data_IF_055007969862
#
_entry.id   IF_055007969862
#
_cell.length_a   1.000
_cell.length_b   1.000
_cell.length_c   1.000
_cell.angle_alpha   90.00
_cell.angle_beta   90.00
_cell.angle_gamma   90.00
#
_symmetry.space_group_name_H-M   'P 1'
#
loop_
_entity.id
_entity.type
_entity.pdbx_description
1 polymer ?
#
# COMPACT_ATOMS: atom_id res chain seq x y z
N UNK A 1 -18.01 24.34 5.95
CA UNK A 1 -18.20 24.75 4.47
C UNK A 1 -16.88 23.83 3.97
N UNK A 2 -17.94 22.84 2.67
CA UNK A 2 -16.96 21.84 2.08
C UNK A 2 -15.61 22.73 1.27
N UNK A 3 -14.41 22.31 1.01
CA UNK A 3 -13.68 22.60 0.51
C UNK A 3 -14.11 22.73 -1.11
N UNK A 4 -13.81 24.08 -1.98
CA UNK A 4 -14.30 23.89 -2.90
C UNK A 4 -13.33 23.73 -4.37
N UNK A 5 -12.75 22.65 -3.93
CA UNK A 5 -11.53 21.72 -4.75
C UNK A 5 -12.29 20.11 -4.70
N UNK A 6 -11.96 19.65 -5.54
CA UNK A 6 -12.32 18.14 -6.28
C UNK A 6 -11.59 17.06 -5.57
N UNK A 7 -11.08 17.10 -4.56
CA UNK A 7 -10.14 16.46 -3.98
C UNK A 7 -10.70 15.55 -3.12
N UNK A 8 -11.54 14.12 -3.27
CA UNK A 8 -11.65 13.09 -2.68
C UNK A 8 -10.70 12.81 -1.90
N UNK A 9 -10.60 12.75 -0.12
CA UNK A 9 -9.41 12.03 0.29
C UNK A 9 -10.36 10.18 0.97
N UNK A 10 -9.50 9.28 0.53
CA UNK A 10 -10.15 8.18 0.88
C UNK A 10 -9.93 7.70 2.41
N UNK A 11 -10.42 6.91 3.09
CA UNK A 11 -9.88 6.48 4.37
C UNK A 11 -9.91 5.04 4.03
N UNK A 12 -8.86 3.98 4.15
CA UNK A 12 -9.24 2.92 4.16
C UNK A 12 -8.71 1.60 5.34
N UNK A 13 -9.49 0.84 5.66
CA UNK A 13 -9.10 -0.35 6.68
C UNK A 13 -8.45 -1.41 6.37
N UNK A 14 -7.36 -1.61 6.96
CA UNK A 14 -6.54 -3.01 6.94
C UNK A 14 -7.68 -4.13 7.27
N UNK A 15 -7.53 -5.43 6.20
CA UNK A 15 -7.75 -6.25 7.00
C UNK A 15 -6.61 -7.47 6.83
N UNK A 16 -6.46 -7.61 7.82
CA UNK A 16 -5.40 -8.84 8.44
C UNK A 16 -5.88 -10.21 8.29
N UNK A 17 -7.09 -9.47 8.46
CA UNK A 17 -7.71 -11.10 8.62
C UNK A 17 -9.03 -10.95 8.30
N UNK A 18 -9.38 -12.08 7.78
CA UNK A 18 -10.71 -12.36 7.42
C UNK A 18 -12.12 -11.35 8.32
N UNK A 19 -12.08 -11.07 9.83
CA UNK A 19 -13.08 -10.57 10.40
C UNK A 19 -12.52 -8.74 10.42
N UNK A 20 -11.93 -8.49 9.75
CA UNK A 20 -11.74 -7.01 9.89
C UNK A 20 -12.64 -6.26 8.73
N UNK A 21 -13.01 -6.41 8.30
CA UNK A 21 -14.28 -6.32 7.23
C UNK A 21 -15.11 -5.30 8.02
N UNK A 22 -15.66 -5.50 9.02
CA UNK A 22 -16.45 -5.47 9.81
C UNK A 22 -16.04 -4.67 10.58
N UNK A 23 -14.78 -4.62 11.10
CA UNK A 23 -14.12 -3.91 11.86
C UNK A 23 -13.93 -2.23 11.06
N UNK A 24 -13.46 -2.15 9.63
CA UNK A 24 -13.58 -1.16 8.91
C UNK A 24 -14.92 -0.49 8.71
N UNK A 25 -16.12 -0.81 8.30
CA UNK A 25 -17.27 -0.32 8.40
C UNK A 25 -17.52 0.08 9.73
N UNK A 26 -17.65 -0.62 11.01
CA UNK A 26 -18.32 -0.06 12.07
C UNK A 26 -17.43 1.41 12.49
N UNK A 27 -16.32 1.38 11.65
CA UNK A 27 -15.33 2.98 11.94
C UNK A 27 -15.50 3.81 10.53
N UNK A 28 -16.58 3.69 9.80
CA UNK A 28 -16.50 4.20 9.12
C UNK A 28 -15.58 4.63 7.37
N UNK A 29 -15.12 2.99 7.21
CA UNK A 29 -13.98 2.82 6.46
C UNK A 29 -15.18 3.26 5.36
N UNK A 30 -14.45 4.17 4.31
CA UNK A 30 -15.15 4.53 2.91
C UNK A 30 -14.49 3.03 2.12
N UNK A 31 -13.59 2.39 2.61
CA UNK A 31 -13.39 1.59 1.50
C UNK A 31 -12.52 0.11 2.36
N UNK A 32 -12.72 -1.00 1.84
CA UNK A 32 -11.69 -1.85 2.50
C UNK A 32 -10.51 -1.33 2.21
N UNK A 33 -9.48 -1.50 2.53
CA UNK A 33 -8.21 -1.16 1.69
C UNK A 33 -7.64 -2.67 1.69
N UNK A 34 -6.50 -2.59 2.28
CA UNK A 34 -5.15 -4.01 1.78
C UNK A 34 -5.69 -5.67 2.07
N UNK A 35 -6.14 -5.97 1.52
CA UNK A 35 -5.93 -7.36 1.97
C UNK A 35 -4.56 -7.36 1.63
N UNK A 36 -4.00 -8.14 2.71
CA UNK A 36 -2.93 -8.83 2.53
C UNK A 36 -3.06 -10.28 2.71
N UNK A 37 -2.35 -10.91 2.13
CA UNK A 37 -2.19 -12.29 1.93
C UNK A 37 -1.80 -13.30 2.14
N UNK A 38 -0.47 -12.66 3.13
CA UNK A 38 0.10 -13.85 3.48
C UNK A 38 -0.60 -14.72 4.83
N UNK A 39 -1.37 -14.16 5.33
CA UNK A 39 -2.35 -15.26 6.15
C UNK A 39 -2.46 -16.71 5.92
N UNK A 40 -3.00 -16.69 4.07
CA UNK A 40 -3.24 -18.15 3.55
C UNK A 40 -2.04 -18.72 3.35
N UNK A 41 -0.70 -18.22 3.43
CA UNK A 41 0.76 -18.69 3.22
C UNK A 41 1.14 -19.22 4.21
N UNK A 42 0.76 -19.01 5.50
CA UNK A 42 1.32 -19.10 6.75
C UNK A 42 0.25 -20.35 7.90
N UNK A 43 1.27 -20.41 8.66
CA UNK A 43 0.66 -21.45 9.34
C UNK A 43 0.13 -23.05 9.11
N UNK A 44 0.78 -23.32 7.92
CA UNK A 44 0.25 -24.53 7.08
C UNK A 44 1.62 -25.72 6.31
N UNK A 45 1.37 -26.19 6.33
CA UNK A 45 2.51 -27.17 5.63
C UNK A 45 2.86 -27.19 3.67
N UNK A 46 1.62 -26.45 3.13
CA UNK A 46 1.73 -26.18 2.08
C UNK A 46 1.18 -25.19 1.56
N UNK A 47 1.72 -24.86 -0.05
CA UNK A 47 1.55 -23.98 -0.63
C UNK A 47 -0.73 -23.97 -0.36
N UNK A 48 -1.36 -22.49 -0.64
CA UNK A 48 -2.87 -22.32 -0.91
C UNK A 48 -2.83 -22.64 -2.33
N UNK A 49 -3.93 -23.64 -2.58
CA UNK A 49 -4.61 -23.94 -3.95
C UNK A 49 -4.67 -22.70 -4.62
N UNK A 50 -5.08 -22.76 -5.99
CA UNK A 50 -5.68 -21.61 -6.30
C UNK A 50 -7.03 -21.91 -5.67
N UNK A 51 -8.00 -23.13 -5.67
CA UNK A 51 -9.61 -23.15 -5.24
C UNK A 51 -9.62 -22.67 -3.70
N UNK A 52 -8.69 -22.66 -2.84
CA UNK A 52 -8.43 -22.35 -1.75
C UNK A 52 -8.07 -20.50 -1.62
N UNK A 53 -7.26 -19.88 -2.14
CA UNK A 53 -7.33 -18.76 -2.28
C UNK A 53 -8.39 -17.75 -3.10
N UNK A 54 -8.77 -18.42 -4.17
CA UNK A 54 -10.31 -17.50 -4.55
C UNK A 54 -11.52 -17.86 -3.82
N UNK A 55 -11.87 -18.77 -2.90
CA UNK A 55 -12.64 -19.19 -1.90
C UNK A 55 -12.53 -17.49 -1.10
N UNK A 56 -11.22 -17.73 -0.36
CA UNK A 56 -10.88 -16.60 0.51
C UNK A 56 -11.09 -15.25 -0.21
N UNK A 57 -10.50 -14.92 -1.76
CA UNK A 57 -11.22 -13.33 -1.87
C UNK A 57 -12.12 -13.54 -2.41
N UNK A 58 -12.85 -14.29 -2.87
CA UNK A 58 -14.12 -14.07 -3.22
C UNK A 58 -15.40 -14.00 -1.84
N UNK A 59 -14.78 -14.09 -0.73
CA UNK A 59 -15.68 -13.83 0.73
C UNK A 59 -15.09 -12.72 0.71
N UNK A 60 -14.00 -11.99 0.76
CA UNK A 60 -13.76 -10.56 1.02
C UNK A 60 -14.45 -9.46 0.14
N UNK A 61 -14.46 -9.88 -1.77
CA UNK A 61 -15.14 -9.10 -2.34
C UNK A 61 -16.97 -9.41 -2.33
N UNK A 62 -17.08 -10.29 -2.22
CA UNK A 62 -18.90 -10.40 -1.47
C UNK A 62 -19.20 -9.49 -0.17
N UNK A 63 -18.07 -9.29 1.04
CA UNK A 63 -18.31 -8.76 2.64
C UNK A 63 -18.52 -7.11 2.20
N UNK A 64 -17.52 -7.02 1.30
CA UNK A 64 -17.17 -5.33 0.91
C UNK A 64 -17.86 -4.96 -0.24
N UNK A 65 -18.56 -5.65 -1.08
CA UNK A 65 -19.90 -4.97 -1.49
C UNK A 65 -19.32 -4.20 -3.07
N UNK A 66 -19.67 -3.07 -3.13
CA UNK A 66 -19.82 -2.41 -3.94
C UNK A 66 -17.98 -1.03 -3.87
N UNK A 67 -17.75 -1.48 -2.73
CA UNK A 67 -16.46 -0.89 -2.32
C UNK A 67 -15.00 -1.95 -3.01
N UNK A 68 -14.17 -1.06 -3.13
CA UNK A 68 -13.39 -1.54 -3.75
C UNK A 68 -11.97 -1.94 -2.26
N UNK A 69 -11.79 -3.61 -2.36
CA UNK A 69 -10.41 -3.92 -1.99
C UNK A 69 -9.43 -4.19 -2.83
N UNK A 70 -8.23 -3.71 -2.08
CA UNK A 70 -6.67 -4.34 -3.00
C UNK A 70 -6.31 -4.97 -2.48
N UNK A 71 -6.35 -5.96 -3.24
CA UNK A 71 -5.82 -7.35 -2.68
C UNK A 71 -3.76 -7.23 -3.28
N UNK A 72 -2.91 -7.65 -2.01
CA UNK A 72 -1.46 -7.22 -2.20
C UNK A 72 -1.00 -9.15 -2.57
N UNK A 73 -0.18 -9.16 -3.64
CA UNK A 73 -0.02 -10.68 -3.28
C UNK A 73 1.25 -10.94 -2.86
N UNK A 74 1.51 -12.14 -2.47
CA UNK A 74 1.97 -12.66 -0.90
C UNK A 74 3.59 -11.57 -1.13
N UNK A 75 3.90 -11.44 0.41
CA UNK A 75 5.04 -10.31 0.46
C UNK A 75 5.36 -11.37 1.35
N UNK A 76 6.02 -12.47 1.35
CA UNK A 76 6.83 -13.76 1.66
C UNK A 76 8.28 -13.75 1.90
N UNK A 77 9.54 -13.59 2.93
CA UNK A 77 10.75 -13.32 2.88
C UNK A 77 11.03 -12.48 3.80
N UNK A 78 12.08 -12.38 4.11
CA UNK A 78 12.70 -11.02 5.00
C UNK A 78 12.70 -11.89 6.50
N UNK A 79 11.60 -11.25 7.11
CA UNK A 79 10.83 -11.72 8.45
C UNK A 79 10.17 -13.24 8.50
N UNK A 80 9.49 -13.19 7.20
CA UNK A 80 8.90 -14.16 6.82
C UNK A 80 8.95 -15.51 6.15
N UNK A 81 9.52 -16.38 6.71
CA UNK A 81 9.83 -17.36 6.05
C UNK A 81 8.94 -18.74 7.08
N UNK A 82 8.40 -19.17 4.99
CA UNK A 82 7.72 -20.15 5.42
C UNK A 82 8.49 -21.95 5.08
N UNK A 83 7.79 -22.55 6.35
CA UNK A 83 8.92 -23.74 6.68
C UNK A 83 8.51 -24.98 5.23
N UNK A 84 7.83 -24.87 4.66
CA UNK A 84 7.08 -25.72 3.40
C UNK A 84 8.31 -25.36 2.10
N UNK A 85 8.97 -24.27 2.25
CA UNK A 85 9.22 -23.56 1.12
C UNK A 85 11.21 -23.39 1.88
N UNK A 86 11.96 -23.98 1.28
CA UNK A 86 13.20 -24.39 1.23
C UNK A 86 14.37 -22.83 1.00
N UNK A 87 13.85 -21.51 1.75
CA UNK A 87 14.54 -20.34 1.71
C UNK A 87 16.08 -20.50 2.09
N UNK A 88 16.55 -20.55 0.92
CA UNK A 88 18.26 -20.02 1.25
C UNK A 88 18.67 -18.94 2.52
N UNK A 89 19.62 -19.25 3.34
CA UNK A 89 19.90 -18.63 4.16
C UNK A 89 20.77 -17.37 3.22
N UNK A 90 20.25 -16.16 4.05
CA UNK A 90 20.64 -14.67 3.05
C UNK A 90 21.28 -13.89 4.31
N UNK A 91 22.22 -13.18 4.27
CA UNK A 91 23.05 -12.33 4.93
C UNK A 91 21.97 -11.21 5.58
N UNK A 92 21.01 -10.36 4.19
CA UNK A 92 20.33 -9.46 4.09
C UNK A 92 19.22 -9.59 3.74
N UNK A 93 18.29 -10.64 4.48
CA UNK A 93 17.01 -11.02 3.59
C UNK A 93 16.27 -9.97 3.19
N UNK A 94 15.90 -8.81 3.99
CA UNK A 94 14.85 -7.56 3.40
C UNK A 94 15.92 -7.23 2.10
N UNK A 95 17.14 -7.82 1.65
CA UNK A 95 17.54 -7.30 0.51
C UNK A 95 17.14 -8.10 -0.79
N UNK A 96 17.07 -9.42 0.30
CA UNK A 96 16.97 -10.81 -0.62
C UNK A 96 15.93 -11.41 -1.56
N UNK A 97 15.75 -11.97 -1.52
CA UNK A 97 14.37 -12.85 -2.01
C UNK A 97 13.37 -12.87 -1.21
N UNK A 98 12.71 -11.93 -1.77
CA UNK A 98 11.22 -11.91 -1.22
C UNK A 98 9.96 -11.18 -2.42
N UNK A 99 9.36 -11.67 -1.76
CA UNK A 99 7.85 -11.03 -2.52
C UNK A 99 7.87 -11.49 -4.03
N UNK A 100 7.76 -10.03 -4.89
CA UNK A 100 7.57 -10.33 -5.72
C UNK A 100 8.63 -11.35 -6.61
N UNK A 101 10.05 -11.24 -6.16
CA UNK A 101 11.08 -11.60 -6.66
C UNK A 101 11.06 -12.89 -6.56
N UNK A 102 10.49 -13.35 -5.45
CA UNK A 102 10.02 -14.97 -4.75
C UNK A 102 9.14 -15.39 -6.41
N UNK A 103 8.14 -14.39 -6.46
CA UNK A 103 6.71 -14.71 -7.49
C UNK A 103 7.13 -14.95 -8.63
N UNK A 104 8.05 -14.05 -9.45
CA UNK A 104 9.01 -14.37 -10.55
C UNK A 104 9.80 -15.47 -10.91
N UNK A 105 10.49 -15.66 -9.63
CA UNK A 105 11.11 -17.06 -10.40
C UNK A 105 10.28 -18.38 -9.36
N UNK A 106 9.12 -18.26 -9.10
CA UNK A 106 8.26 -19.64 -8.89
C UNK A 106 6.84 -19.04 -9.38
N UNK A 107 6.89 -19.09 -10.49
CA UNK A 107 5.76 -18.73 -11.39
C UNK A 107 4.17 -19.36 -10.97
N UNK A 108 4.53 -20.93 -10.69
CA UNK A 108 3.50 -21.95 -10.38
C UNK A 108 2.58 -20.66 -9.04
N UNK A 109 3.48 -20.57 -7.96
CA UNK A 109 2.75 -19.18 -6.90
C UNK A 109 2.30 -17.95 -7.69
N UNK A 110 2.68 -17.50 -8.42
CA UNK A 110 1.99 -16.15 -8.77
C UNK A 110 0.71 -16.30 -9.91
N UNK A 111 1.30 -17.68 -10.81
CA UNK A 111 -0.12 -18.14 -11.43
C UNK A 111 -0.96 -18.17 -10.71
N UNK A 112 -0.90 -19.51 -9.57
CA UNK A 112 -2.43 -19.74 -8.44
C UNK A 112 -2.84 -18.56 -8.30
N UNK A 113 -1.93 -17.46 -7.57
CA UNK A 113 -2.42 -16.40 -7.04
C UNK A 113 -3.39 -15.23 -7.82
N UNK A 114 -2.41 -15.15 -8.63
CA UNK A 114 -3.23 -13.95 -10.02
C UNK A 114 -4.73 -14.34 -10.61
N UNK A 115 -4.43 -16.26 -10.93
CA UNK A 115 -5.97 -16.70 -11.27
C UNK A 115 -6.81 -16.62 -10.26
N UNK A 116 -6.44 -16.42 -8.99
CA UNK A 116 -7.89 -16.22 -7.73
C UNK A 116 -8.58 -15.54 -7.52
N UNK A 117 -7.38 -14.07 -7.59
CA UNK A 117 -7.98 -12.85 -7.62
C UNK A 117 -9.14 -12.69 -8.90
N UNK A 118 -8.20 -12.98 -9.88
CA UNK A 118 -9.10 -11.94 -11.27
C UNK A 118 -10.48 -13.07 -11.18
N UNK A 119 -10.39 -14.24 -10.69
CA UNK A 119 -11.90 -15.42 -10.47
C UNK A 119 -12.71 -14.52 -9.40
N UNK A 120 -12.15 -14.16 -8.59
CA UNK A 120 -12.86 -13.60 -7.67
C UNK A 120 -13.19 -12.23 -7.39
N UNK A 121 -13.01 -11.43 -8.20
CA UNK A 121 -13.09 -10.52 -9.42
C UNK A 121 -14.24 -10.07 -9.76
N UNK A 122 -15.13 -11.25 -10.37
CA UNK A 122 -16.27 -11.38 -11.18
C UNK A 122 -17.40 -11.62 -9.95
N UNK A 123 -17.17 -11.50 -8.62
CA UNK A 123 -17.87 -11.34 -7.28
C UNK A 123 -17.82 -10.01 -6.58
N UNK A 124 -16.98 -8.72 -7.08
CA UNK A 124 -16.96 -7.48 -5.96
C UNK A 124 -15.92 -6.51 -6.49
N UNK A 125 -15.59 -5.45 -6.14
CA UNK A 125 -14.58 -4.69 -6.57
C UNK A 125 -13.24 -4.88 -6.09
N UNK A 126 -12.56 -6.15 -6.84
CA UNK A 126 -11.23 -6.10 -6.83
C UNK A 126 -9.99 -4.79 -7.28
N UNK A 127 -8.96 -5.13 -6.89
CA UNK A 127 -7.87 -4.26 -7.32
C UNK A 127 -6.53 -5.07 -6.89
N UNK A 128 -5.13 -5.73 -8.26
CA UNK A 128 -4.38 -5.96 -7.88
C UNK A 128 -2.98 -5.21 -7.76
N UNK A 129 -2.47 -5.56 -6.43
CA UNK A 129 -1.30 -4.68 -5.90
C UNK A 129 -0.08 -5.58 -5.90
N UNK A 130 1.51 -4.98 -6.41
CA UNK A 130 2.62 -5.89 -6.53
C UNK A 130 3.64 -5.40 -5.75
N UNK A 131 4.15 -5.81 -4.42
CA UNK A 131 4.79 -5.79 -3.61
C UNK A 131 6.13 -5.26 -4.24
N UNK A 132 7.42 -4.53 -3.60
CA UNK A 132 8.57 -4.52 -3.85
C UNK A 132 8.98 -4.38 -5.08
N UNK A 133 8.52 -3.35 -5.81
CA UNK A 133 8.91 -3.02 -7.60
C UNK A 133 9.71 -2.57 -7.41
N UNK A 134 11.12 -2.52 -7.94
CA UNK A 134 12.40 -1.64 -8.20
C UNK A 134 12.33 -0.94 -9.73
N UNK A 135 11.53 -1.70 -10.48
CA UNK A 135 11.56 -1.16 -11.90
C UNK A 135 10.33 -1.15 -13.13
N UNK A 136 10.61 -0.60 -14.14
CA UNK A 136 9.57 -0.63 -15.37
C UNK A 136 9.80 -2.02 -15.63
N UNK A 137 10.56 -2.72 -15.61
CA UNK A 137 11.18 -4.03 -16.46
C UNK A 137 9.99 -4.85 -15.30
N UNK A 138 9.96 -5.20 -14.13
CA UNK A 138 9.31 -5.79 -13.42
C UNK A 138 7.40 -5.87 -13.75
N UNK A 139 7.27 -4.27 -13.73
CA UNK A 139 5.64 -4.52 -14.00
C UNK A 139 5.18 -4.63 -15.52
N UNK A 140 6.05 -4.43 -16.25
CA UNK A 140 5.91 -5.14 -17.75
C UNK A 140 5.78 -6.64 -17.83
N UNK A 141 6.95 -7.38 -16.75
CA UNK A 141 6.34 -9.02 -16.78
C UNK A 141 5.85 -9.35 -16.18
N UNK A 142 5.02 -8.62 -15.31
CA UNK A 142 3.68 -8.77 -14.29
C UNK A 142 2.60 -8.72 -15.22
N UNK A 143 2.23 -7.63 -15.98
CA UNK A 143 1.40 -7.33 -16.83
C UNK A 143 1.52 -8.45 -17.97
N UNK A 144 2.49 -8.97 -18.24
CA UNK A 144 2.50 -9.99 -19.67
C UNK A 144 1.54 -11.09 -18.62
N UNK A 145 2.57 -11.85 -17.24
CA UNK A 145 1.41 -12.74 -16.64
C UNK A 145 0.42 -12.91 -16.48
N UNK A 146 0.06 -11.69 -16.37
CA UNK A 146 -1.46 -11.49 -15.86
C UNK A 146 -2.46 -11.71 -17.38
N UNK A 147 -2.07 -11.28 -18.33
CA UNK A 147 -2.45 -11.14 -19.33
C UNK A 147 -2.64 -13.06 -20.33
N UNK A 148 -1.92 -13.58 -19.78
CA UNK A 148 -1.65 -14.70 -19.78
C UNK A 148 -2.69 -15.70 -19.36
N UNK A 149 -2.90 -15.42 -17.90
CA UNK A 149 -3.86 -16.00 -16.70
C UNK A 149 -5.45 -15.40 -16.97
N UNK A 150 -5.18 -14.15 -17.95
CA UNK A 150 -6.79 -14.06 -18.49
C UNK A 150 -6.96 -14.36 -19.34
N UNK A 151 -6.31 -14.73 -20.49
CA UNK A 151 -6.69 -15.72 -21.64
C UNK A 151 -6.61 -17.12 -21.41
N UNK A 152 -6.23 -17.59 -20.31
CA UNK A 152 -6.40 -19.03 -19.82
C UNK A 152 -8.09 -19.34 -19.02
N UNK A 153 -8.57 -18.11 -18.29
CA UNK A 153 -9.92 -18.00 -18.03
C UNK A 153 -10.65 -17.95 -18.97
N UNK A 154 -10.40 -17.11 -19.96
CA UNK A 154 -11.78 -16.80 -20.86
C UNK A 154 -11.05 -17.97 -21.70
N UNK A 155 -10.34 -19.11 -22.08
CA UNK A 155 -10.14 -20.56 -22.48
C UNK A 155 -11.76 -21.32 -21.29
N UNK A 156 -11.60 -21.53 -20.89
CA UNK A 156 -12.05 -22.25 -19.24
C UNK A 156 -13.53 -21.74 -19.01
N UNK A 157 -13.69 -20.32 -19.55
CA UNK A 157 -15.28 -19.88 -19.56
C UNK A 157 -15.26 -19.12 -18.45
N UNK A 158 -14.32 -18.79 -17.22
CA UNK A 158 -14.38 -18.86 -16.16
C UNK A 158 -14.49 -16.94 -16.06
N UNK A 159 -15.42 -16.49 -15.51
CA UNK A 159 -15.25 -14.98 -15.26
C UNK A 159 -14.62 -13.82 -14.47
N UNK A 160 -14.13 -13.14 -14.98
CA UNK A 160 -13.54 -12.25 -14.50
C UNK A 160 -13.97 -10.83 -14.64
N UNK A 161 -13.08 -9.56 -13.57
CA UNK A 161 -13.40 -8.67 -13.97
C UNK A 161 -12.10 -7.93 -15.39
N UNK A 162 -12.45 -7.98 -16.70
CA UNK A 162 -11.52 -7.61 -17.35
C UNK A 162 -10.80 -6.07 -17.47
N UNK A 163 -11.31 -5.32 -16.35
CA UNK A 163 -10.71 -4.23 -16.35
C UNK A 163 -10.08 -4.18 -15.15
N UNK A 164 -10.06 -4.83 -14.19
CA UNK A 164 -9.23 -4.94 -13.06
C UNK A 164 -8.08 -3.95 -12.41
N UNK A 165 -7.92 -3.09 -12.44
CA UNK A 165 -6.64 -2.29 -11.58
C UNK A 165 -5.63 -2.49 -11.04
N UNK A 166 -4.82 -2.54 -12.07
CA UNK A 166 -3.08 -2.80 -11.47
C UNK A 166 -2.13 -2.07 -10.34
N UNK A 167 -1.66 -2.14 -9.53
CA UNK A 167 -0.78 -0.78 -8.92
C UNK A 167 -0.07 -1.77 -8.13
N UNK A 168 0.96 -0.72 -8.08
CA UNK A 168 2.57 -1.22 -7.47
C UNK A 168 2.52 -0.77 -5.99
N UNK A 169 3.13 -1.10 -4.67
CA UNK A 169 3.51 -0.63 -3.90
C UNK A 169 5.16 0.11 -4.10
N UNK A 170 4.97 1.40 -3.67
CA UNK A 170 6.29 1.89 -3.80
C UNK A 170 6.85 1.74 -2.58
N UNK A 171 7.93 1.28 -2.23
CA UNK A 171 8.32 1.03 -1.02
C UNK A 171 9.66 0.53 -1.07
N UNK A 172 10.49 0.68 -2.48
CA UNK A 172 12.08 1.38 -2.09
C UNK A 172 12.41 2.50 -2.93
N UNK A 173 13.62 2.97 -2.53
CA UNK A 173 13.84 4.06 -3.22
C UNK A 173 14.12 4.33 -4.70
N UNK A 174 14.26 3.28 -5.15
CA UNK A 174 14.63 2.81 -6.76
C UNK A 174 13.08 3.07 -6.84
N UNK A 175 11.89 2.40 -6.61
CA UNK A 175 10.35 2.60 -7.72
C UNK A 175 10.29 4.02 -6.88
N UNK A 176 10.57 4.71 -6.49
CA UNK A 176 10.28 6.38 -5.46
C UNK A 176 10.66 7.15 -6.76
N UNK A 177 12.05 6.93 -6.85
CA UNK A 177 13.17 7.95 -8.00
C UNK A 177 12.89 7.79 -9.51
N UNK A 178 11.64 6.42 -9.77
CA UNK A 178 10.98 6.10 -11.28
C UNK A 178 9.86 6.56 -11.28
N UNK A 179 9.28 6.76 -9.70
CA UNK A 179 7.70 7.27 -10.15
C UNK A 179 6.76 7.59 -11.26
N UNK A 180 7.79 8.54 -12.21
CA UNK A 180 6.86 9.10 -13.45
C UNK A 180 7.13 7.94 -14.45
N UNK A 181 7.99 7.18 -14.23
CA UNK A 181 8.14 6.19 -15.19
C UNK A 181 6.98 4.99 -15.26
N UNK A 182 6.91 4.67 -13.74
CA UNK A 182 6.01 3.70 -13.40
C UNK A 182 4.48 4.05 -13.31
N UNK A 183 4.21 5.14 -13.40
CA UNK A 183 2.88 5.65 -12.99
C UNK A 183 2.36 5.40 -14.68
N UNK A 184 3.15 5.25 -15.03
CA UNK A 184 2.49 5.36 -17.37
C UNK A 184 2.06 3.98 -17.28
N UNK A 185 2.34 3.13 -16.64
CA UNK A 185 2.24 1.47 -16.79
C UNK A 185 1.47 1.05 -15.75
N UNK A 186 0.89 1.48 -14.67
CA UNK A 186 0.22 1.28 -13.87
C UNK A 186 -1.25 1.89 -13.72
N UNK A 187 -2.26 1.43 -12.53
CA UNK A 187 -3.49 2.22 -12.55
C UNK A 187 -3.75 2.93 -11.33
N UNK A 188 -2.50 2.89 -10.00
CA UNK A 188 -2.15 3.30 -8.75
C UNK A 188 -1.33 3.21 -8.07
N UNK A 189 -1.03 3.96 -7.20
CA UNK A 189 0.60 3.20 -6.08
C UNK A 189 -0.49 3.65 -5.33
N UNK A 190 0.35 2.62 -4.31
CA UNK A 190 0.47 2.40 -2.96
C UNK A 190 1.72 2.51 -2.32
N UNK A 191 2.15 3.91 -1.52
CA UNK A 191 3.34 4.04 -0.72
C UNK A 191 3.29 2.91 0.76
N UNK A 192 4.24 2.45 0.64
CA UNK A 192 4.79 1.08 1.78
C UNK A 192 5.40 1.89 2.91
N UNK A 193 4.92 2.90 3.67
CA UNK A 193 6.09 3.60 4.23
C UNK A 193 7.27 2.60 5.23
N UNK A 194 6.70 1.40 5.81
CA UNK A 194 7.29 0.75 6.91
C UNK A 194 8.97 0.51 6.14
N UNK A 195 8.39 0.16 4.79
CA UNK A 195 9.89 -0.81 3.75
C UNK A 195 10.41 0.66 3.30
N UNK A 196 9.68 1.46 2.69
CA UNK A 196 10.13 2.71 2.08
C UNK A 196 11.35 3.61 2.96
N UNK A 197 10.54 3.25 4.68
CA UNK A 197 11.26 3.97 5.73
C UNK A 197 12.84 3.28 5.93
N UNK A 198 13.00 2.45 5.87
CA UNK A 198 13.71 1.22 6.11
C UNK A 198 15.07 1.28 5.05
N UNK A 199 14.18 1.29 3.85
CA UNK A 199 15.85 1.51 3.02
C UNK A 199 16.23 2.47 2.59
N UNK A 200 15.52 3.43 2.74
CA UNK A 200 15.97 5.13 2.51
C UNK A 200 16.84 5.27 3.50
N UNK A 201 16.62 5.03 4.87
CA UNK A 201 17.52 5.33 6.20
C UNK A 201 18.77 4.44 6.10
N UNK A 202 18.53 3.50 5.30
CA UNK A 202 19.48 2.59 5.79
C UNK A 202 19.37 1.39 7.06
N UNK A 203 17.56 1.49 7.86
CA UNK A 203 18.16 0.74 8.81
C UNK A 203 16.96 -0.04 9.12
N UNK A 204 17.71 -1.17 9.54
CA UNK A 204 16.58 -2.43 10.23
C UNK A 204 16.14 -1.94 11.40
N UNK A 205 14.59 -1.89 11.00
CA UNK A 205 13.90 -0.94 11.99
C UNK A 205 13.46 -2.66 13.21
N UNK A 206 14.19 -3.53 12.53
CA UNK A 206 14.24 -4.31 14.38
C UNK A 206 15.58 -4.92 14.79
N UNK A 207 15.99 -3.86 14.89
CA UNK A 207 17.52 -3.65 15.19
C UNK A 207 17.46 -2.75 16.51
N UNK A 208 16.99 -2.84 17.53
CA UNK A 208 17.07 -1.94 18.87
C UNK A 208 17.75 -1.44 19.14
N UNK A 209 19.43 -1.57 18.44
CA UNK A 209 20.81 -0.47 19.04
C UNK A 209 20.54 0.67 18.01
N UNK A 210 19.52 0.62 17.07
CA UNK A 210 19.33 1.53 16.06
C UNK A 210 18.28 2.41 15.69
N UNK A 211 17.05 1.87 16.46
CA UNK A 211 16.35 1.83 16.30
C UNK A 211 15.65 3.63 15.99
N UNK A 212 16.30 4.09 17.33
CA UNK A 212 15.90 5.79 16.56
C UNK A 212 16.33 6.26 16.09
N UNK A 213 16.96 5.45 14.97
CA UNK A 213 17.57 6.11 13.32
C UNK A 213 16.43 5.65 12.62
N UNK A 214 15.20 5.34 12.84
CA UNK A 214 14.11 4.74 12.06
C UNK A 214 12.92 5.89 12.23
N UNK A 215 13.43 6.97 11.15
CA UNK A 215 12.17 8.19 11.24
C UNK A 215 11.70 8.40 9.93
N UNK A 216 9.96 8.19 10.42
CA UNK A 216 9.18 8.01 9.26
C UNK A 216 8.95 9.22 8.67
N UNK A 217 9.10 10.20 9.98
CA UNK A 217 8.76 11.72 9.37
C UNK A 217 10.43 12.72 9.09
N UNK A 218 11.10 11.81 9.06
CA UNK A 218 12.73 12.42 8.59
C UNK A 218 12.07 13.09 6.92
N UNK A 219 12.64 14.33 7.01
CA UNK A 219 12.94 14.67 5.53
C UNK A 219 12.81 14.32 4.04
N UNK A 220 14.05 13.50 4.86
CA UNK A 220 14.28 12.30 3.09
C UNK A 220 12.98 11.76 2.87
N UNK A 221 12.68 10.87 3.53
CA UNK A 221 11.82 10.18 3.45
C UNK A 221 10.15 10.68 3.08
N UNK A 222 9.91 12.00 3.31
CA UNK A 222 8.32 12.83 3.53
C UNK A 222 9.17 13.45 2.31
N UNK A 223 10.52 13.77 2.13
CA UNK A 223 10.07 14.23 0.29
C UNK A 223 10.03 13.10 -0.96
N UNK A 224 10.57 11.77 -0.77
CA UNK A 224 10.70 10.87 -1.76
C UNK A 224 9.03 10.48 -1.78
N UNK A 225 8.08 10.50 -0.43
CA UNK A 225 6.78 10.34 -0.44
C UNK A 225 5.90 11.50 -1.51
N UNK A 226 6.57 12.63 -1.31
CA UNK A 226 5.77 13.67 -2.11
C UNK A 226 6.23 13.62 -3.43
N UNK A 227 7.60 13.24 -4.23
CA UNK A 227 8.07 13.24 -5.38
C UNK A 227 6.72 11.74 -5.82
N UNK A 228 6.62 10.91 -5.12
CA UNK A 228 5.31 9.38 -5.69
C UNK A 228 4.49 10.14 -6.23
N UNK A 229 3.68 10.70 -4.96
CA UNK A 229 2.42 11.43 -5.19
C UNK A 229 2.24 12.22 -6.18
N UNK A 230 3.39 13.42 -6.44
CA UNK A 230 3.51 14.38 -7.50
C UNK A 230 3.35 13.26 -8.63
N UNK A 231 4.33 12.56 -9.03
CA UNK A 231 4.78 12.09 -9.91
C UNK A 231 3.17 10.87 -10.74
N UNK A 232 2.57 10.52 -9.76
CA UNK A 232 1.17 9.93 -9.92
C UNK A 232 0.04 10.73 -10.83
N UNK A 233 0.38 11.84 -9.88
CA UNK A 233 -0.69 12.90 -10.47
C UNK A 233 -0.92 13.53 -11.59
N UNK A 234 0.59 13.55 -12.06
CA UNK A 234 1.30 14.28 -13.27
C UNK A 234 0.71 13.09 -14.32
N UNK A 235 0.60 12.15 -14.26
CA UNK A 235 0.07 10.87 -15.07
C UNK A 235 -1.44 11.02 -14.48
N UNK A 236 -2.16 11.58 -13.96
CA UNK A 236 -3.68 11.44 -14.17
C UNK A 236 -3.91 10.32 -12.99
N UNK A 237 -2.57 9.41 -12.40
CA UNK A 237 -3.51 8.29 -11.80
C UNK A 237 -3.44 8.86 -10.28
N UNK A 238 -3.67 7.85 -9.09
CA UNK A 238 -3.95 7.93 -7.81
C UNK A 238 -2.97 7.39 -6.71
N UNK A 239 -2.87 7.78 -6.02
CA UNK A 239 -1.63 7.05 -4.91
C UNK A 239 -1.92 6.84 -3.42
N UNK A 240 -2.37 5.86 -2.89
CA UNK A 240 -2.53 5.72 -1.50
C UNK A 240 -1.11 5.14 -0.77
N UNK A 241 -1.62 4.80 0.56
CA UNK A 241 -0.60 4.61 1.37
C UNK A 241 -0.93 3.49 2.61
N UNK A 242 -0.27 2.87 2.78
CA UNK A 242 -0.80 1.56 3.34
C UNK A 242 0.67 1.01 4.48
N UNK A 243 1.09 1.94 5.45
CA UNK A 243 1.98 1.65 6.39
C UNK A 243 1.80 2.41 7.30
N UNK A 244 2.20 2.40 8.04
CA UNK A 244 2.14 3.12 9.87
C UNK A 244 1.68 4.13 9.73
N UNK A 245 2.49 4.98 8.71
CA UNK A 245 2.48 6.20 8.93
C UNK A 245 1.33 6.91 8.39
N UNK A 246 0.15 6.03 7.72
CA UNK A 246 -0.96 6.71 7.25
C UNK A 246 -1.64 6.51 8.40
N UNK A 247 -1.66 6.07 9.08
CA UNK A 247 -2.23 6.20 10.51
C UNK A 247 -1.66 6.88 12.16
N UNK A 248 -1.01 7.69 11.51
CA UNK A 248 -0.02 8.29 12.78
C UNK A 248 -0.50 9.80 12.26
N UNK A 249 -1.23 10.10 13.78
CA UNK A 249 -1.79 11.61 13.10
C UNK A 249 -0.83 12.91 13.39
N UNK A 250 0.77 12.62 13.95
CA UNK A 250 1.42 13.41 13.47
C UNK A 250 1.82 13.68 11.96
N UNK A 251 1.41 12.94 10.95
CA UNK A 251 2.01 13.31 9.55
C UNK A 251 0.38 13.12 8.55
N UNK A 252 -0.44 13.20 9.19
CA UNK A 252 -1.83 13.33 8.92
C UNK A 252 -2.17 14.72 7.98
N UNK A 253 -1.63 15.80 8.61
CA UNK A 253 -1.73 17.07 7.85
C UNK A 253 -0.39 17.03 6.80
N UNK A 254 0.44 17.06 6.81
CA UNK A 254 1.53 16.82 5.96
C UNK A 254 0.64 15.57 4.51
N UNK A 255 0.42 14.44 5.12
CA UNK A 255 0.42 13.85 4.03
C UNK A 255 -0.99 14.48 2.88
N UNK A 256 -2.14 15.04 3.85
CA UNK A 256 -3.33 15.78 3.48
C UNK A 256 -2.42 16.57 2.26
N UNK A 257 -1.44 17.33 2.91
CA UNK A 257 -1.26 18.95 2.11
C UNK A 257 -0.32 18.27 1.11
N UNK A 258 0.55 17.30 0.95
CA UNK A 258 0.83 16.83 -0.06
C UNK A 258 0.27 15.90 -1.25
N UNK A 259 -1.37 15.88 -0.84
CA UNK A 259 -1.84 15.52 -2.42
C UNK A 259 -2.23 13.83 -1.51
N UNK A 260 -2.17 13.26 -0.86
CA UNK A 260 -2.04 11.52 -0.62
C UNK A 260 -3.86 11.49 -1.02
N UNK A 261 -3.90 10.47 -1.66
CA UNK A 261 -5.54 10.75 -1.98
C UNK A 261 -5.92 9.39 -1.35
N UNK A 262 -5.48 8.61 -0.73
CA UNK A 262 -6.18 6.95 0.04
C UNK A 262 -5.29 6.97 1.65
N UNK A 263 -5.59 6.74 2.49
CA UNK A 263 -5.01 6.56 3.32
C UNK A 263 -5.63 5.20 4.14
N UNK A 264 -4.95 4.40 4.06
CA UNK A 264 -5.24 2.91 4.37
C UNK A 264 -4.61 2.28 5.69
N UNK A 265 -5.01 2.43 6.78
CA UNK A 265 -5.08 1.98 8.22
C UNK A 265 -5.50 0.92 8.67
N UNK A 266 -5.19 0.71 10.63
CA UNK A 266 -5.64 -0.23 11.19
C UNK A 266 -7.53 0.42 11.52
N UNK A 267 -8.64 -0.01 11.17
CA UNK A 267 -9.56 0.30 11.67
C UNK A 267 -9.92 1.63 13.13
N UNK A 268 -9.07 0.92 14.29
CA UNK A 268 -8.69 1.75 15.39
C UNK A 268 -8.80 3.18 15.20
N UNK A 269 -7.54 3.34 13.97
CA UNK A 269 -6.87 4.73 13.99
C UNK A 269 -8.07 6.08 13.08
N UNK A 270 -8.95 4.85 12.21
CA UNK A 270 -9.71 5.51 11.47
C UNK A 270 -10.68 6.86 11.57
N UNK A 271 -11.41 6.57 13.04
CA UNK A 271 -11.68 8.11 13.44
C UNK A 271 -11.17 9.41 14.00
N UNK A 272 -9.91 8.70 14.41
CA UNK A 272 -8.94 10.18 14.37
C UNK A 272 -8.38 10.60 13.82
N UNK A 273 -8.09 9.67 12.94
CA UNK A 273 -7.67 10.59 11.43
C UNK A 273 -8.64 11.12 10.80
N UNK A 274 -9.89 10.53 10.29
CA UNK A 274 -11.01 11.68 9.70
C UNK A 274 -11.33 12.57 10.68
N UNK A 275 -11.20 12.65 12.06
CA UNK A 275 -11.47 13.99 12.79
C UNK A 275 -10.76 15.16 12.23
N UNK A 276 -9.02 14.52 12.04
CA UNK A 276 -8.58 15.46 11.78
C UNK A 276 -8.73 16.07 10.58
N UNK A 277 -8.76 15.50 9.42
CA UNK A 277 -9.16 15.60 8.07
C UNK A 277 -10.51 16.76 7.76
N UNK A 278 -11.42 15.98 8.81
CA UNK A 278 -12.57 16.80 8.20
C UNK A 278 -12.47 18.30 9.13
N UNK A 279 -11.35 18.68 10.13
CA UNK A 279 -11.05 19.46 10.84
C UNK A 279 -9.91 20.80 10.28
N UNK A 280 -9.37 20.53 9.07
CA UNK A 280 -8.13 20.88 8.30
C UNK A 280 -8.44 21.49 7.07
N UNK A 281 -8.44 22.61 6.47
CA UNK A 281 -8.52 23.28 5.81
C UNK A 281 -7.71 22.94 4.56
N UNK A 282 -7.66 22.19 3.56
CA UNK A 282 -6.72 21.85 2.59
C UNK A 282 -5.22 22.70 2.56
N UNK A 283 -5.97 23.85 1.75
CA UNK A 283 -4.92 24.92 1.30
C UNK A 283 -4.15 25.18 2.62
N UNK A 284 -4.39 25.53 3.83
CA UNK A 284 -3.62 25.20 5.12
C UNK A 284 -2.55 24.25 5.26
N UNK A 285 -3.27 23.03 4.92
CA UNK A 285 -2.28 21.61 5.11
C UNK A 285 -1.68 21.65 4.02
N UNK A 286 -1.50 22.23 3.12
CA UNK A 286 -0.79 22.38 1.72
C UNK A 286 0.50 23.48 1.80
N UNK A 287 -0.03 24.70 2.31
CA UNK A 287 1.38 25.72 2.84
C UNK A 287 2.08 24.95 4.03
N UNK A 288 1.46 24.07 5.21
CA UNK A 288 2.13 23.43 6.09
C UNK A 288 3.41 22.40 5.20
N UNK A 289 2.86 21.76 4.52
CA UNK A 289 3.39 20.71 3.81
C UNK A 289 4.77 21.60 3.12
N UNK A 290 4.76 22.20 2.11
CA UNK A 290 5.45 22.63 1.50
C UNK A 290 6.80 23.64 2.66
N UNK A 291 5.98 23.75 3.74
CA UNK A 291 7.32 24.33 4.89
C UNK A 291 7.86 23.39 5.14
N UNK A 292 7.57 22.17 5.29
CA UNK A 292 7.85 21.26 6.15
C UNK A 292 8.81 20.98 5.58
N UNK A 293 8.83 20.07 3.91
CA UNK A 293 9.45 19.79 3.27
C UNK A 293 10.64 20.50 2.85
N UNK A 294 10.33 21.86 3.31
CA UNK A 294 11.91 22.66 3.42
C UNK A 294 13.01 22.66 4.45
N UNK A 295 12.26 22.09 5.12
CA UNK A 295 13.56 21.75 6.87
C UNK A 295 13.93 20.90 6.30
N UNK A 296 15.87 21.16 6.99
CA UNK A 296 16.81 19.71 6.91
C UNK A 296 16.41 19.06 8.14
N UNK A 297 15.89 19.13 8.69
CA UNK A 297 15.96 18.35 10.48
C UNK A 297 14.58 17.72 10.36
N UNK A 298 13.93 16.37 11.43
CA UNK A 298 13.05 16.05 11.92
C UNK A 298 12.40 16.87 12.80
N UNK A 299 13.65 17.19 13.75
CA UNK A 299 13.12 18.11 15.06
C UNK A 299 12.44 19.68 14.10
N UNK A 300 12.97 20.41 13.51
CA UNK A 300 12.75 21.48 12.97
C UNK A 300 11.51 21.17 11.93
N UNK A 301 11.07 20.45 11.17
CA UNK A 301 10.03 19.52 10.64
C UNK A 301 8.81 19.75 11.26
N UNK A 302 9.22 18.87 12.90
CA UNK A 302 7.94 18.41 13.25
C UNK A 302 7.72 20.00 14.24
N UNK A 303 8.75 20.75 14.86
CA UNK A 303 8.21 21.86 15.21
C UNK A 303 7.05 22.88 14.38
N UNK A 304 7.19 22.43 13.34
CA UNK A 304 6.16 23.38 12.29
C UNK A 304 4.98 22.76 12.33
N UNK A 305 5.09 22.06 12.48
CA UNK A 305 3.51 20.51 12.53
C UNK A 305 3.06 21.00 13.92
N UNK A 306 3.65 20.78 14.62
CA UNK A 306 3.09 21.00 16.30
C UNK A 306 2.60 22.75 16.19
N UNK A 307 3.07 23.73 15.41
CA UNK A 307 2.93 25.09 16.15
C UNK A 307 1.80 25.20 15.33
N UNK A 308 1.60 24.50 14.33
CA UNK A 308 0.05 24.56 12.99
C UNK A 308 -1.36 24.08 14.45
N UNK A 309 -0.70 22.20 14.75
CA UNK A 309 -1.88 22.12 15.91
C UNK A 309 -2.18 22.82 16.34
N UNK A 310 -1.46 23.93 17.39
CA UNK A 310 -1.49 24.16 18.60
C UNK A 310 -2.41 25.39 18.01
N UNK A 311 -1.89 26.31 17.01
CA UNK A 311 -2.34 27.42 16.06
C UNK A 311 -4.01 27.00 15.86
N UNK A 312 -4.23 26.19 15.42
CA UNK A 312 -5.59 25.98 14.83
C UNK A 312 -6.55 24.50 15.60
N UNK A 313 -5.95 24.52 16.58
CA UNK A 313 -7.04 23.86 17.85
C UNK A 313 -7.12 22.30 17.47
N UNK A 314 -6.23 21.93 16.03
CA UNK A 314 -6.66 20.80 15.76
C UNK A 314 -6.19 19.36 16.69
N UNK A 315 -7.12 18.95 17.37
CA UNK A 315 -6.97 17.60 18.34
C UNK A 315 -8.07 16.76 18.65
#
# INVERSE_FOLDING_TARGET
MRPTSSQSVELAGFSXXFCDXXGAERNXXEXXGXXRTEFLFMDRDALPTEEEQFAAYKAVAEACGSQAVIVRTMDIGGDKELPYMNFPKEENPFLGWRAIRIAMDRKEILRDQLRAILRASAFGKLRIMFPMIISVEEVRALRKEIEIYKQELRDEGKAFDESIEIGVMVETPAAATIARHLAKEVDFFSIGTNDLTQYTLAVDRGNDMISHLYQPMSPSVLNLIKQVIDASHAEGKWTGMCGELAGDERATLLLLGMGLDEFSMSAISIPRIKKIIRNTNFEDAKVLAEQALAQPTTDELMTLVNKFIEEKTIC
#
